data_IF_307427025708
#
_entry.id   IF_307427025708
#
_cell.length_a   1.000
_cell.length_b   1.000
_cell.length_c   1.000
_cell.angle_alpha   90.00
_cell.angle_beta   90.00
_cell.angle_gamma   90.00
#
_symmetry.space_group_name_H-M   'P 1'
#
loop_
_entity.id
_entity.type
_entity.pdbx_description
1 polymer ?
#
# COMPACT_ATOMS: atom_id res chain seq x y z
N UNK A 1 -0.46 -19.94 -7.01
CA UNK A 1 0.67 -18.99 -6.54
C UNK A 1 1.15 -17.94 -6.81
N UNK A 2 2.21 -17.83 -8.05
CA UNK A 2 2.23 -16.53 -8.30
C UNK A 2 1.56 -15.41 -8.79
N UNK A 3 0.25 -15.78 -9.55
CA UNK A 3 -0.89 -14.67 -9.90
C UNK A 3 -1.44 -14.06 -8.87
N UNK A 4 -1.57 -15.17 -7.61
CA UNK A 4 -2.14 -14.48 -6.16
C UNK A 4 -1.11 -13.37 -5.29
N UNK A 5 0.45 -13.56 -5.63
CA UNK A 5 0.92 -12.81 -5.14
C UNK A 5 1.28 -11.60 -5.76
N UNK A 6 1.24 -11.49 -6.85
CA UNK A 6 1.15 -10.74 -7.78
C UNK A 6 0.13 -10.13 -7.74
N UNK A 7 -1.43 -10.36 -7.42
CA UNK A 7 -2.60 -9.63 -7.44
C UNK A 7 -2.50 -8.80 -5.88
N UNK A 8 -1.91 -9.77 -4.62
CA UNK A 8 -1.56 -8.90 -3.65
C UNK A 8 -1.06 -7.70 -3.69
N UNK A 9 0.06 -7.64 -4.53
CA UNK A 9 1.22 -6.86 -4.28
C UNK A 9 0.39 -5.61 -4.83
N UNK A 10 0.06 -6.04 -5.81
CA UNK A 10 -1.47 -4.67 -6.83
C UNK A 10 -1.65 -3.83 -6.20
N UNK A 11 -2.60 -4.92 -5.35
CA UNK A 11 -3.39 -4.47 -4.99
C UNK A 11 -3.25 -3.70 -3.27
N UNK A 12 -2.25 -4.13 -2.94
CA UNK A 12 -1.90 -3.51 -1.95
C UNK A 12 -1.24 -1.61 -2.01
N UNK A 13 -0.55 -1.90 -3.58
CA UNK A 13 0.26 -0.63 -3.92
C UNK A 13 -1.39 0.06 -4.24
N UNK A 14 -2.34 -0.02 -4.62
CA UNK A 14 -3.73 0.25 -4.98
C UNK A 14 -3.96 1.30 -3.41
N UNK A 15 -4.07 0.40 -2.33
CA UNK A 15 -4.38 0.75 -0.92
C UNK A 15 -3.43 1.79 -0.75
N UNK A 16 -1.96 1.96 -1.37
CA UNK A 16 -1.12 2.88 -0.17
C UNK A 16 -1.58 4.17 -1.31
N UNK A 17 -2.08 4.74 -2.53
CA UNK A 17 -2.54 5.63 -3.39
C UNK A 17 -3.29 6.75 -2.17
N UNK A 18 -4.36 6.37 -1.43
CA UNK A 18 -5.01 7.37 -0.72
C UNK A 18 -4.21 7.77 0.04
N UNK A 19 -3.27 6.52 0.69
CA UNK A 19 -2.51 7.41 2.31
C UNK A 19 -1.33 8.23 1.26
N UNK A 20 -0.85 7.80 0.51
CA UNK A 20 0.30 8.71 -0.07
C UNK A 20 -0.89 10.06 -0.57
N UNK A 21 -2.00 10.49 -0.74
CA UNK A 21 -2.96 11.35 -1.15
C UNK A 21 -2.79 12.38 0.43
N UNK A 22 -3.49 11.59 1.47
CA UNK A 22 -3.88 12.19 2.83
C UNK A 22 -2.37 12.71 3.23
N UNK A 23 -1.30 12.17 3.13
CA UNK A 23 0.10 12.66 3.54
C UNK A 23 -0.20 14.46 3.91
N UNK A 24 0.29 14.40 5.50
CA UNK A 24 0.52 15.47 6.42
C UNK A 24 1.57 16.25 5.48
N UNK A 25 2.72 15.74 5.22
CA UNK A 25 4.18 16.30 4.61
C UNK A 25 4.52 16.23 3.43
N UNK A 26 3.29 15.89 2.34
CA UNK A 26 3.09 15.68 0.96
C UNK A 26 3.65 16.70 0.29
N UNK A 27 3.28 18.37 1.06
CA UNK A 27 3.81 19.56 0.24
C UNK A 27 5.81 19.46 0.09
N UNK A 28 5.87 18.75 1.17
CA UNK A 28 7.85 18.41 1.05
C UNK A 28 8.46 17.99 -0.60
N UNK A 29 7.42 16.92 -0.87
CA UNK A 29 7.48 16.22 -2.23
C UNK A 29 7.39 17.41 -3.34
N UNK A 30 8.04 17.94 -4.18
CA UNK A 30 7.79 18.95 -5.39
C UNK A 30 7.42 18.18 -6.68
N UNK A 31 7.46 16.89 -6.46
CA UNK A 31 6.62 16.49 -8.08
C UNK A 31 5.49 16.11 -7.84
N UNK A 32 4.76 15.32 -9.22
CA UNK A 32 3.41 15.06 -8.80
C UNK A 32 3.42 13.27 -8.52
N UNK A 33 2.64 13.83 -7.22
CA UNK A 33 2.18 12.68 -6.34
C UNK A 33 1.56 11.56 -7.52
N UNK A 34 0.64 12.43 -8.56
CA UNK A 34 0.45 11.26 -9.52
C UNK A 34 0.92 10.43 -10.22
N UNK A 35 2.53 11.01 -10.80
CA UNK A 35 3.30 10.59 -11.08
C UNK A 35 4.13 9.17 -10.64
N UNK A 36 4.66 9.67 -9.39
CA UNK A 36 5.35 8.97 -8.18
C UNK A 36 4.24 7.95 -7.88
N UNK A 37 2.91 7.57 -7.79
CA UNK A 37 1.95 6.95 -7.73
C UNK A 37 2.38 5.99 -9.06
N UNK A 38 2.18 6.47 -9.69
CA UNK A 38 1.77 5.78 -10.93
C UNK A 38 3.24 5.05 -11.72
N UNK A 39 4.49 5.26 -11.09
CA UNK A 39 5.59 4.99 -11.19
C UNK A 39 5.55 3.86 -10.24
N UNK A 40 5.08 4.28 -9.07
CA UNK A 40 5.08 3.08 -7.78
C UNK A 40 4.24 1.80 -8.41
N UNK A 41 3.11 2.13 -9.08
CA UNK A 41 2.22 0.48 -9.78
C UNK A 41 3.24 -0.35 -10.41
N UNK A 42 4.17 -0.10 -10.96
CA UNK A 42 5.37 -1.19 -11.78
C UNK A 42 6.67 -0.96 -10.92
N UNK A 43 7.14 0.00 -9.99
CA UNK A 43 8.31 0.02 -9.46
C UNK A 43 8.22 0.46 -8.10
N UNK A 44 7.69 -0.21 -7.66
CA UNK A 44 7.28 0.08 -6.12
C UNK A 44 8.39 0.33 -5.16
N UNK A 45 9.19 -0.39 -5.30
CA UNK A 45 10.69 -0.55 -4.32
C UNK A 45 11.65 0.77 -4.18
N UNK A 46 11.51 1.17 -5.82
CA UNK A 46 12.60 2.36 -6.11
C UNK A 46 11.77 3.32 -5.86
N UNK A 47 10.55 4.07 -5.59
CA UNK A 47 9.95 5.44 -5.65
C UNK A 47 9.26 5.33 -4.38
N UNK A 48 9.03 4.29 -3.39
CA UNK A 48 8.32 4.47 -2.04
C UNK A 48 9.81 5.27 -0.96
N UNK A 49 11.04 4.62 -1.62
CA UNK A 49 12.41 4.88 -0.22
C UNK A 49 12.85 6.27 -0.90
N UNK A 50 12.80 7.18 -2.00
CA UNK A 50 13.18 8.51 -2.36
C UNK A 50 12.11 9.05 -1.88
N UNK A 51 10.69 9.07 -1.83
CA UNK A 51 9.32 9.62 -1.20
C UNK A 51 9.66 9.74 0.21
N UNK A 52 10.35 8.90 1.04
CA UNK A 52 9.60 8.85 2.91
C UNK A 52 11.56 9.47 2.88
N UNK A 53 12.44 9.43 2.15
CA UNK A 53 13.66 10.49 2.05
C UNK A 53 13.26 11.68 2.44
N UNK A 54 12.93 12.16 0.92
CA UNK A 54 12.14 13.57 0.33
C UNK A 54 11.07 14.34 1.98
N UNK A 55 10.21 13.36 2.28
CA UNK A 55 9.29 13.87 3.70
C UNK A 55 10.05 14.02 4.75
N UNK A 56 11.23 13.73 5.25
CA UNK A 56 11.91 14.07 6.12
C UNK A 56 12.49 15.07 6.21
N UNK A 57 12.76 15.88 4.58
CA UNK A 57 13.30 17.03 4.61
C UNK A 57 12.59 18.71 5.47
N UNK A 58 13.61 19.14 6.14
CA UNK A 58 12.71 20.54 6.53
C UNK A 58 11.42 20.89 5.99
N UNK A 59 10.62 22.10 6.20
CA UNK A 59 9.45 22.69 5.65
C UNK A 59 10.28 23.95 4.56
N UNK A 60 9.54 23.85 3.32
CA UNK A 60 10.24 25.13 2.75
C UNK A 60 8.99 26.32 3.00
N UNK A 61 9.69 26.77 3.86
CA UNK A 61 9.34 28.14 4.29
C UNK A 61 8.47 28.96 3.22
N UNK A 62 8.81 29.25 2.30
CA UNK A 62 8.13 30.46 0.91
C UNK A 62 7.31 29.63 0.20
N UNK A 63 6.75 28.10 0.34
CA UNK A 63 5.73 27.44 -0.61
C UNK A 63 4.66 27.16 -0.31
N UNK A 64 3.43 27.64 -0.27
CA UNK A 64 2.04 27.47 -0.49
C UNK A 64 1.49 25.74 -1.10
N UNK A 65 0.99 25.32 -0.05
CA UNK A 65 0.60 23.99 -0.21
C UNK A 65 0.14 23.64 -1.64
N UNK A 66 1.04 22.64 -2.57
CA UNK A 66 0.47 22.08 -3.59
C UNK A 66 -1.18 21.80 -3.82
N UNK A 67 -1.91 22.48 -4.53
CA UNK A 67 -2.97 22.26 -4.91
C UNK A 67 -3.47 20.81 -5.21
N UNK A 68 -3.90 20.58 -4.70
CA UNK A 68 -4.41 18.65 -4.55
C UNK A 68 -4.70 18.35 -6.39
N UNK A 69 -4.27 17.43 -6.68
CA UNK A 69 -4.89 16.85 -8.06
C UNK A 69 -6.33 16.44 -8.32
N UNK A 70 -6.68 16.46 -9.07
CA UNK A 70 -7.76 15.77 -9.54
C UNK A 70 -8.10 14.26 -9.27
N UNK A 71 -7.15 13.54 -9.33
CA UNK A 71 -7.04 11.84 -9.39
C UNK A 71 -6.66 11.90 -7.39
N UNK A 72 -5.95 12.77 -7.01
CA UNK A 72 -5.70 12.45 -5.50
C UNK A 72 -7.20 13.20 -5.13
N UNK A 73 -8.02 13.96 -5.36
CA UNK A 73 -9.13 14.30 -4.90
C UNK A 73 -10.46 12.80 -4.78
N UNK A 74 -10.22 12.57 -6.07
CA UNK A 74 -11.32 11.01 -5.97
C UNK A 74 -10.50 10.18 -5.18
N UNK A 75 -9.22 9.90 -5.05
CA UNK A 75 -9.03 8.55 -4.24
C UNK A 75 -9.41 9.02 -2.89
N UNK A 76 -9.10 10.26 -2.50
CA UNK A 76 -9.34 10.43 -0.91
C UNK A 76 -10.95 10.50 -0.72
N UNK A 77 -12.23 11.09 -1.70
CA UNK A 77 -13.41 10.98 -1.34
C UNK A 77 -13.85 9.50 -1.91
N UNK A 78 -12.85 8.84 -1.83
CA UNK A 78 -13.20 7.48 -2.50
C UNK A 78 -12.77 6.31 -1.68
N UNK A 79 -11.68 7.10 -0.78
CA UNK A 79 -10.59 6.36 -0.08
C UNK A 79 -11.35 4.66 0.92
N UNK A 80 -13.03 4.92 1.47
CA UNK A 80 -13.29 4.12 1.78
C UNK A 80 -14.05 3.00 1.08
N UNK A 81 -14.30 3.02 0.01
CA UNK A 81 -14.31 2.31 -1.32
C UNK A 81 -13.31 1.47 -1.76
N UNK A 82 -12.12 2.07 -2.04
CA UNK A 82 -10.38 1.49 -2.30
C UNK A 82 -10.37 0.88 -1.45
N UNK A 83 -10.40 1.30 0.37
CA UNK A 83 -10.25 0.24 1.12
C UNK A 83 -10.79 -0.98 1.10
N UNK A 84 -12.06 -0.86 0.59
CA UNK A 84 -12.88 -2.01 1.11
C UNK A 84 -12.51 -2.90 -0.17
N UNK A 85 -12.46 -2.26 -1.56
CA UNK A 85 -12.13 -3.62 -2.91
C UNK A 85 -11.06 -3.92 -2.52
N UNK A 86 -9.64 -2.95 -2.21
CA UNK A 86 -8.73 -3.41 -2.15
C UNK A 86 -8.48 -4.07 -1.20
N UNK A 87 -8.79 -4.29 -0.02
CA UNK A 87 -8.82 -5.05 1.21
C UNK A 87 -9.39 -6.47 0.76
N UNK A 88 -10.61 -6.71 0.25
CA UNK A 88 -10.91 -7.59 -0.55
C UNK A 88 -10.12 -8.29 -1.94
N UNK A 89 -9.65 -7.61 -2.20
CA UNK A 89 -8.81 -7.99 -3.42
C UNK A 89 -7.65 -8.72 -3.14
N UNK A 90 -6.99 -8.47 -1.80
CA UNK A 90 -5.63 -8.92 -0.74
C UNK A 90 -6.25 -10.01 -0.50
N UNK A 91 -7.50 -10.19 -0.13
CA UNK A 91 -8.16 -11.33 1.15
C UNK A 91 -8.37 -12.54 0.18
N UNK A 92 -8.97 -11.97 -1.27
CA UNK A 92 -9.19 -13.16 -2.32
C UNK A 92 -7.53 -14.02 -3.05
N UNK A 93 -6.88 -12.83 -3.37
CA UNK A 93 -5.76 -12.93 -3.23
C UNK A 93 -4.45 -14.26 -2.65
N UNK A 94 -4.84 -13.77 -1.42
CA UNK A 94 -4.16 -14.60 -0.72
C UNK A 94 -4.81 -16.29 -0.81
N UNK A 95 -6.46 -15.91 -0.95
CA UNK A 95 -7.03 -17.31 -0.85
C UNK A 95 -6.48 -18.24 -2.15
N UNK A 96 -6.21 -17.47 -3.17
CA UNK A 96 -6.53 -17.48 -4.76
C UNK A 96 -4.86 -17.70 -4.35
N UNK A 97 -3.70 -17.80 -3.89
CA UNK A 97 -2.38 -18.03 -3.80
C UNK A 97 -2.49 -19.51 -3.42
N UNK A 98 -3.47 -19.76 -2.19
CA UNK A 98 -3.03 -21.00 -1.63
C UNK A 98 -3.89 -22.06 -1.96
N UNK A 99 -5.47 -21.78 -2.61
CA UNK A 99 -6.01 -22.84 -2.81
C UNK A 99 -6.46 -22.72 -4.48
N UNK A 100 -5.77 -21.47 -5.07
CA UNK A 100 -6.04 -21.43 -6.57
C UNK A 100 -5.32 -22.45 -7.20
N UNK A 101 -6.11 -23.65 -7.97
CA UNK A 101 -5.68 -24.41 -8.85
C UNK A 101 -4.92 -25.86 -7.92
N UNK A 102 -6.02 -26.25 -6.97
CA UNK A 102 -5.71 -27.50 -5.22
C UNK A 102 -5.30 -28.40 -6.96
N UNK A 103 -6.91 -28.23 -8.15
CA UNK A 103 -7.48 -30.10 -8.36
C UNK A 103 -6.65 -30.35 -9.73
N UNK A 104 -5.27 -29.25 -9.92
CA UNK A 104 -4.38 -29.91 -11.29
C UNK A 104 -3.34 -30.64 -10.73
N UNK A 105 -3.08 -31.21 -9.85
CA UNK A 105 -1.96 -32.42 -9.28
C UNK A 105 -0.57 -31.69 -9.34
N UNK A 106 -0.77 -30.54 -8.70
CA UNK A 106 0.95 -29.59 -8.71
C UNK A 106 1.19 -30.22 -7.04
N UNK A 107 1.01 -31.04 -6.36
CA UNK A 107 1.60 -31.65 -5.47
C UNK A 107 0.83 -31.49 -3.84
N UNK A 108 1.41 -31.84 -3.25
CA UNK A 108 1.31 -31.33 -1.73
C UNK A 108 1.10 -29.61 -0.90
N UNK A 109 1.43 -29.73 -0.13
CA UNK A 109 1.51 -28.22 0.59
C UNK A 109 3.11 -27.62 0.65
N UNK A 110 4.12 -29.03 1.02
CA UNK A 110 5.15 -28.46 1.45
C UNK A 110 6.30 -28.57 -0.25
N UNK A 111 5.21 -29.50 -1.66
CA UNK A 111 5.95 -28.89 -3.02
C UNK A 111 5.97 -27.42 -3.29
N UNK A 112 4.52 -27.62 -2.82
CA UNK A 112 4.16 -25.59 -3.45
C UNK A 112 5.16 -24.33 -2.30
N UNK A 113 5.38 -25.03 -0.92
CA UNK A 113 6.24 -23.67 -0.48
C UNK A 113 7.98 -23.80 -1.21
N UNK A 114 8.33 -25.31 -1.48
CA UNK A 114 9.66 -25.66 -1.82
C UNK A 114 9.48 -24.62 -3.48
N UNK A 115 8.49 -24.63 -4.49
CA UNK A 115 8.20 -23.80 -5.50
C UNK A 115 8.21 -22.80 -5.44
N UNK A 116 7.37 -21.67 -4.66
CA UNK A 116 7.37 -20.54 -4.10
C UNK A 116 8.84 -20.27 -3.83
N UNK A 117 9.49 -21.13 -3.02
CA UNK A 117 10.78 -20.42 -2.76
C UNK A 117 11.74 -20.51 -3.45
N UNK A 118 11.91 -21.44 -4.99
CA UNK A 118 12.71 -21.55 -5.80
C UNK A 118 12.43 -20.05 -6.67
N UNK A 119 11.01 -20.45 -7.14
CA UNK A 119 10.33 -18.38 -7.50
C UNK A 119 10.88 -17.50 -7.24
N UNK A 120 10.53 -17.46 -6.08
CA UNK A 120 11.27 -15.91 -5.51
C UNK A 120 12.70 -15.57 -5.59
N UNK A 121 13.53 -16.87 -5.65
CA UNK A 121 15.22 -16.50 -5.79
C UNK A 121 15.60 -16.80 -7.34
N UNK A 122 14.51 -17.45 -8.51
CA UNK A 122 14.75 -17.59 -9.54
C UNK A 122 14.13 -16.69 -10.68
N UNK A 123 13.22 -16.06 -9.75
CA UNK A 123 12.73 -14.80 -10.88
C UNK A 123 13.05 -13.63 -10.20
N UNK A 124 13.68 -12.34 -10.92
CA UNK A 124 13.37 -11.45 -10.84
C UNK A 124 12.38 -10.10 -10.43
N UNK A 125 11.54 -10.65 -11.00
CA UNK A 125 10.04 -10.12 -10.54
C UNK A 125 9.98 -10.36 -9.20
N UNK A 126 9.56 -11.59 -9.29
CA UNK A 126 9.49 -12.14 -7.88
C UNK A 126 10.08 -11.48 -6.75
N UNK A 127 11.29 -11.81 -6.89
CA UNK A 127 11.91 -11.22 -5.72
C UNK A 127 11.65 -9.43 -5.22
N UNK A 128 11.66 -8.84 -6.67
CA UNK A 128 11.31 -7.29 -6.55
C UNK A 128 9.81 -7.37 -5.58
N UNK A 129 9.12 -7.96 -5.70
CA UNK A 129 7.57 -7.95 -5.33
C UNK A 129 7.99 -8.88 -3.68
N UNK A 130 8.85 -9.65 -3.37
CA UNK A 130 9.11 -9.70 -2.12
C UNK A 130 9.56 -8.48 -0.57
N UNK A 131 10.31 -7.52 -2.02
CA UNK A 131 10.89 -6.65 -1.55
C UNK A 131 10.07 -5.56 -1.11
N UNK A 132 9.00 -5.48 -2.26
CA UNK A 132 7.51 -4.44 -1.98
C UNK A 132 7.08 -4.70 -0.95
N UNK A 133 6.73 -6.27 -0.61
CA UNK A 133 5.84 -6.45 0.29
C UNK A 133 6.69 -5.85 1.93
N UNK A 134 7.92 -5.88 1.90
CA UNK A 134 8.67 -5.46 3.41
C UNK A 134 8.61 -4.55 3.25
N UNK A 135 9.11 -3.49 2.21
CA UNK A 135 8.79 -2.42 2.18
C UNK A 135 7.60 -1.88 2.92
N UNK A 136 6.41 -1.92 1.91
CA UNK A 136 5.30 -1.50 2.71
C UNK A 136 4.83 -2.14 3.79
N UNK A 137 5.41 -3.10 4.70
CA UNK A 137 5.06 -3.75 5.90
C UNK A 137 5.70 -2.56 6.63
N UNK A 138 6.78 -2.01 6.24
CA UNK A 138 7.48 -1.27 6.98
C UNK A 138 7.36 0.00 7.33
N UNK A 139 6.78 0.51 6.06
CA UNK A 139 6.32 2.09 5.79
C UNK A 139 4.98 2.39 5.97
N UNK A 140 4.35 1.47 6.08
CA UNK A 140 2.43 1.40 6.16
C UNK A 140 2.54 1.97 7.54
N UNK A 141 3.02 1.38 9.01
CA UNK A 141 2.54 1.76 10.16
C UNK A 141 3.23 3.34 10.42
N UNK A 142 4.36 4.03 9.85
CA UNK A 142 4.71 4.52 9.69
C UNK A 142 4.39 6.21 8.88
N UNK A 143 3.63 5.72 8.13
CA UNK A 143 2.65 7.10 7.33
C UNK A 143 1.72 7.00 7.85
N UNK A 144 0.68 6.09 8.48
CA UNK A 144 -0.57 6.15 8.57
C UNK A 144 -0.11 6.69 10.52
N UNK A 145 1.07 6.14 10.92
CA UNK A 145 1.18 6.97 12.28
C UNK A 145 1.18 8.51 12.43
N UNK A 146 1.79 8.87 11.45
CA UNK A 146 2.14 10.36 10.81
C UNK A 146 0.44 10.77 10.32
N UNK A 147 -0.52 10.27 9.73
CA UNK A 147 -1.55 10.50 9.45
C UNK A 147 -2.75 10.31 10.19
N UNK A 148 -2.28 9.97 11.55
CA UNK A 148 -3.57 9.94 12.79
C UNK A 148 -4.38 10.78 12.57
N UNK A 149 -4.03 11.83 12.46
CA UNK A 149 -4.71 13.05 13.16
C UNK A 149 -5.94 12.91 11.40
N UNK A 150 -5.70 12.65 10.68
CA UNK A 150 -6.99 12.83 9.53
C UNK A 150 -8.30 11.52 9.42
N UNK A 151 -8.31 10.79 10.53
CA UNK A 151 -8.81 9.84 10.94
C UNK A 151 -9.72 9.91 12.20
N UNK A 152 -11.24 9.63 11.72
CA UNK A 152 -12.11 9.84 12.96
C UNK A 152 -11.74 9.71 14.29
N UNK A 153 -11.69 10.83 15.12
CA UNK A 153 -11.09 10.40 16.70
C UNK A 153 -11.29 9.27 17.44
N UNK A 154 -12.80 8.50 17.14
CA UNK A 154 -13.13 7.36 17.94
C UNK A 154 -12.35 6.28 17.48
N UNK A 155 -11.68 6.12 16.13
CA UNK A 155 -11.41 5.06 15.43
C UNK A 155 -9.70 5.66 15.37
N UNK A 156 -9.12 6.27 15.94
CA UNK A 156 -8.15 7.22 15.90
C UNK A 156 -7.08 5.45 16.51
N UNK A 157 -7.40 5.72 17.98
CA UNK A 157 -6.97 4.55 18.92
C UNK A 157 -7.00 3.01 18.16
N UNK A 158 -7.91 2.83 17.63
CA UNK A 158 -7.84 1.60 16.71
C UNK A 158 -6.71 1.28 15.69
N UNK A 159 -6.71 2.39 15.03
CA UNK A 159 -5.99 2.49 13.15
C UNK A 159 -4.45 2.44 14.11
N UNK A 160 -4.48 3.09 15.24
CA UNK A 160 -2.78 3.25 15.76
C UNK A 160 -2.48 1.75 16.40
N UNK A 161 -3.46 0.95 16.95
CA UNK A 161 -2.56 -0.81 17.23
C UNK A 161 -2.52 -1.57 15.60
N UNK A 162 -3.56 -1.37 14.45
CA UNK A 162 -3.82 -2.06 13.77
C UNK A 162 -2.94 -1.81 12.42
N UNK A 163 -2.25 -0.12 12.50
CA UNK A 163 -1.52 0.07 11.65
C UNK A 163 0.02 -0.59 11.26
N UNK A 164 0.42 -1.67 12.27
CA UNK A 164 1.52 -2.77 12.31
C UNK A 164 1.05 -3.80 11.48
N UNK A 165 -0.46 -4.13 11.10
CA UNK A 165 -0.50 -5.16 10.36
C UNK A 165 -0.52 -5.37 9.31
N UNK A 166 0.23 -5.72 8.19
CA UNK A 166 0.21 -5.38 7.32
C UNK A 166 -1.29 -5.90 6.37
N UNK A 167 -1.19 -4.62 5.14
CA UNK A 167 -2.71 -4.70 4.55
C UNK A 167 -4.56 -4.13 5.22
N UNK A 168 -3.87 -5.14 6.90
CA UNK A 168 -4.97 -4.68 7.35
C UNK A 168 -5.32 -3.21 8.52
N UNK A 169 -3.72 -2.43 8.90
CA UNK A 169 -4.06 -1.30 8.84
C UNK A 169 -4.34 -0.13 7.88
N UNK A 170 -3.90 -0.21 6.57
CA UNK A 170 -3.96 0.66 5.56
C UNK A 170 -6.09 0.40 5.35
N UNK A 171 -6.25 -0.97 5.28
CA UNK A 171 -7.77 -0.72 5.38
C UNK A 171 -8.77 -0.16 6.26
N UNK A 172 -7.96 -0.33 7.36
CA UNK A 172 -8.89 0.76 8.29
C UNK A 172 -8.52 2.20 8.62
N UNK A 173 -6.83 2.24 8.40
CA UNK A 173 -6.96 3.80 7.81
C UNK A 173 -8.28 4.21 7.54
N UNK A 174 -8.51 3.57 5.85
CA UNK A 174 -9.38 4.10 5.03
C UNK A 174 -10.55 3.84 4.71
N UNK A 175 -10.97 2.84 5.63
CA UNK A 175 -12.65 2.95 6.41
C UNK A 175 -12.82 4.11 7.28
N UNK A 176 -11.77 4.35 7.75
CA UNK A 176 -11.92 5.60 8.77
C UNK A 176 -11.39 6.95 8.69
N UNK A 177 -11.16 7.04 7.43
CA UNK A 177 -10.76 8.16 6.90
C UNK A 177 -11.73 9.39 7.24
N UNK A 178 -11.38 10.83 7.79
CA UNK A 178 -12.38 11.75 7.80
C UNK A 178 -12.97 12.64 6.68
N UNK A 179 -14.19 12.32 6.11
CA UNK A 179 -14.48 13.16 4.68
C UNK A 179 -14.28 14.58 5.05
N UNK A 180 -13.39 15.12 4.16
CA UNK A 180 -13.17 16.28 4.04
C UNK A 180 -14.53 17.08 3.22
N UNK A 181 -15.49 17.66 4.46
CA UNK A 181 -16.72 18.50 4.14
C UNK A 181 -16.55 19.55 3.03
#
# INVERSE_FOLDING_TARGET
MAEGLFNLVLAWTLLFAPLLFTDCRRDRYKGSLDVLWGFQMFLTNTFLIPYMAIRLNGPDADRSPPRRSQLGSVMVNGAPAVGAVGGLVCVLSIVWAFSGRGDSGFGGIAERWQYLQSYLFSERLAYAFLWDMFLYSVFQPWLIGDNLGNVKADAARLVSVVRFVPVVGLVAYLLCLEEED
#
